data_IF_482630879697
#
_entry.id   IF_482630879697
#
_cell.length_a   1.000
_cell.length_b   1.000
_cell.length_c   1.000
_cell.angle_alpha   90.00
_cell.angle_beta   90.00
_cell.angle_gamma   90.00
#
_symmetry.space_group_name_H-M   'P 1'
#
loop_
_entity.id
_entity.type
_entity.pdbx_description
1 polymer ?
#
# COMPACT_ATOMS: atom_id res chain seq x y z
N UNK A 1 7.58 13.85 -19.55
CA UNK A 1 6.41 13.64 -20.31
C UNK A 1 6.00 12.25 -20.60
N UNK A 2 6.93 11.34 -20.62
CA UNK A 2 6.50 10.13 -20.91
C UNK A 2 7.16 9.18 -19.73
N UNK A 3 7.70 9.87 -18.94
CA UNK A 3 7.71 9.15 -17.34
C UNK A 3 6.18 9.22 -16.59
N UNK A 4 5.34 10.28 -16.45
CA UNK A 4 4.38 10.55 -16.36
C UNK A 4 3.24 9.90 -16.58
N UNK A 5 3.34 9.29 -17.88
CA UNK A 5 2.62 8.86 -18.89
C UNK A 5 2.30 7.01 -18.02
N UNK A 6 3.79 6.65 -18.43
CA UNK A 6 4.12 5.36 -17.73
C UNK A 6 3.89 4.78 -16.27
N UNK A 7 3.81 6.03 -15.39
CA UNK A 7 3.36 5.74 -14.32
C UNK A 7 1.58 5.69 -14.11
N UNK A 8 0.98 6.89 -14.76
CA UNK A 8 -0.45 6.54 -14.97
C UNK A 8 -0.80 5.05 -15.95
N UNK A 9 -0.03 4.92 -16.64
CA UNK A 9 -0.35 3.44 -17.16
C UNK A 9 -0.11 2.35 -16.27
N UNK A 10 0.65 2.37 -15.81
CA UNK A 10 1.00 1.43 -13.85
C UNK A 10 -0.36 1.38 -12.92
N UNK A 11 -0.16 2.57 -12.83
CA UNK A 11 -2.08 2.88 -11.66
C UNK A 11 -3.10 2.12 -12.89
N UNK A 12 -3.61 2.20 -14.15
CA UNK A 12 -4.32 2.15 -14.25
C UNK A 12 -4.65 0.55 -14.27
N UNK A 13 -3.15 0.03 -15.23
CA UNK A 13 -3.28 -1.69 -14.57
C UNK A 13 -3.56 -1.83 -13.49
N UNK A 14 -2.89 -2.09 -12.33
CA UNK A 14 -3.34 -1.86 -10.87
C UNK A 14 -4.79 -1.71 -11.01
N UNK A 15 -5.45 -0.94 -10.68
CA UNK A 15 -6.94 -0.29 -10.37
C UNK A 15 -7.43 -1.60 -11.50
N UNK A 16 -6.92 -1.77 -12.61
CA UNK A 16 -7.93 -2.61 -13.74
C UNK A 16 -8.13 -4.27 -13.11
N UNK A 17 -6.56 -4.45 -12.46
CA UNK A 17 -6.49 -5.99 -11.68
C UNK A 17 -7.09 -6.00 -10.68
N UNK A 18 -7.95 -4.99 -9.63
CA UNK A 18 -8.46 -4.70 -8.41
C UNK A 18 -9.80 -4.96 -9.01
N UNK A 19 -9.99 -4.07 -9.84
CA UNK A 19 -11.86 -4.62 -10.30
C UNK A 19 -12.13 -6.06 -11.15
N UNK A 20 -11.23 -6.52 -11.83
CA UNK A 20 -11.06 -7.47 -12.06
C UNK A 20 -11.28 -9.07 -10.96
N UNK A 21 -10.37 -8.84 -9.99
CA UNK A 21 -10.79 -9.63 -8.74
C UNK A 21 -12.01 -9.60 -8.22
N UNK A 22 -12.33 -8.59 -7.96
CA UNK A 22 -13.87 -8.38 -7.36
C UNK A 22 -14.69 -8.88 -7.97
N UNK A 23 -14.39 -8.81 -9.54
CA UNK A 23 -15.54 -9.65 -10.50
C UNK A 23 -15.66 -11.23 -10.57
N UNK A 24 -14.45 -11.54 -9.78
CA UNK A 24 -14.82 -13.09 -9.81
C UNK A 24 -15.59 -13.50 -8.48
N UNK A 25 -16.14 -12.81 -7.64
CA UNK A 25 -16.69 -13.08 -6.29
C UNK A 25 -18.25 -13.25 -6.69
N UNK A 26 -18.48 -12.51 -8.09
CA UNK A 26 -19.61 -12.77 -8.70
C UNK A 26 -20.30 -13.73 -9.47
N UNK A 27 -18.95 -14.59 -10.06
CA UNK A 27 -19.06 -15.88 -10.42
C UNK A 27 -19.82 -16.89 -9.47
N UNK A 28 -21.26 -17.63 -9.72
CA UNK A 28 -21.83 -18.88 -9.55
C UNK A 28 -20.85 -20.04 -9.35
N UNK A 29 -19.69 -19.88 -9.40
CA UNK A 29 -18.87 -21.24 -8.83
C UNK A 29 -18.11 -21.18 -7.60
N UNK A 30 -18.88 -22.12 -7.23
CA UNK A 30 -18.06 -22.55 -5.59
C UNK A 30 -16.60 -22.43 -5.44
N UNK A 31 -16.34 -22.97 -6.41
CA UNK A 31 -14.67 -23.05 -6.50
C UNK A 31 -13.92 -21.39 -6.01
N UNK A 32 -14.30 -20.80 -7.07
CA UNK A 32 -14.38 -19.46 -7.45
C UNK A 32 -13.87 -18.46 -6.17
N UNK A 33 -15.77 -18.72 -5.80
CA UNK A 33 -15.88 -17.61 -4.93
C UNK A 33 -14.78 -18.41 -3.20
N UNK A 34 -14.43 -19.30 -3.13
CA UNK A 34 -13.74 -20.09 -2.45
C UNK A 34 -12.13 -19.68 -2.05
N UNK A 35 -11.29 -19.25 -3.33
CA UNK A 35 -10.12 -18.87 -3.98
C UNK A 35 -10.27 -17.13 -3.71
N UNK A 36 -11.32 -16.28 -3.75
CA UNK A 36 -11.60 -14.87 -3.71
C UNK A 36 -11.79 -14.52 -2.21
N UNK A 37 -12.14 -15.72 -1.47
CA UNK A 37 -12.33 -15.24 0.40
C UNK A 37 -11.14 -15.71 0.89
N UNK A 38 -10.16 -16.53 0.10
CA UNK A 38 -9.04 -16.49 0.50
C UNK A 38 -7.39 -15.61 0.19
N UNK A 39 -7.84 -15.18 -0.80
CA UNK A 39 -6.94 -13.91 -1.64
C UNK A 39 -7.45 -12.80 -0.76
N UNK A 40 -8.70 -12.63 -0.37
CA UNK A 40 -8.98 -11.61 0.76
C UNK A 40 -8.53 -11.53 2.02
N UNK A 41 -8.29 -12.50 2.41
CA UNK A 41 -8.03 -13.12 3.63
C UNK A 41 -6.19 -12.87 3.83
N UNK A 42 -5.67 -12.87 3.07
CA UNK A 42 -4.36 -13.07 2.83
C UNK A 42 -3.56 -11.46 2.74
N UNK A 43 -4.54 -10.67 1.68
CA UNK A 43 -4.50 -9.07 2.03
C UNK A 43 -4.73 -8.82 3.05
N UNK A 44 -6.09 -8.99 3.93
CA UNK A 44 -6.20 -8.85 4.89
C UNK A 44 -5.09 -8.96 6.19
N UNK A 45 -4.43 -10.20 6.49
CA UNK A 45 -3.58 -10.40 6.57
C UNK A 45 -2.04 -9.39 6.36
N UNK A 46 -1.83 -9.39 5.18
CA UNK A 46 -0.14 -8.29 4.84
C UNK A 46 -0.88 -6.86 5.35
N UNK A 47 -1.95 -6.44 5.18
CA UNK A 47 -2.42 -5.13 5.40
C UNK A 47 -2.29 -5.15 7.29
N UNK A 48 -2.59 -5.99 7.78
CA UNK A 48 -2.06 -5.78 9.52
C UNK A 48 -0.45 -6.54 9.49
N UNK A 49 0.01 -7.27 9.40
CA UNK A 49 1.53 -7.00 9.15
C UNK A 49 2.19 -6.09 9.08
N UNK A 50 1.34 -5.31 7.93
CA UNK A 50 2.64 -4.15 7.64
C UNK A 50 1.89 -2.95 8.85
N UNK A 51 1.26 -2.90 9.14
CA UNK A 51 0.91 -1.83 10.23
C UNK A 51 1.37 -2.25 11.50
N UNK A 52 1.30 -3.66 12.14
CA UNK A 52 2.49 -4.40 13.07
C UNK A 52 3.69 -3.96 13.15
N UNK A 53 4.39 -3.63 11.96
CA UNK A 53 5.93 -3.54 11.65
C UNK A 53 6.42 -4.92 10.94
N UNK A 54 5.50 -6.24 10.93
CA UNK A 54 5.78 -7.29 10.45
C UNK A 54 6.22 -7.34 9.24
N UNK A 55 6.89 -6.41 8.17
CA UNK A 55 6.96 -6.00 6.97
C UNK A 55 7.57 -7.13 6.34
N UNK A 56 8.66 -8.14 6.80
CA UNK A 56 9.23 -9.43 5.83
C UNK A 56 8.14 -10.11 5.91
N UNK A 57 6.86 -10.40 7.06
CA UNK A 57 6.06 -11.44 6.85
C UNK A 57 5.15 -11.16 6.12
N UNK A 58 4.62 -9.71 6.16
CA UNK A 58 4.00 -8.80 4.94
C UNK A 58 4.30 -9.33 3.02
N UNK A 59 5.75 -8.82 3.56
CA UNK A 59 6.45 -9.14 1.88
C UNK A 59 6.42 -10.77 1.54
N UNK A 60 6.48 -11.80 2.79
CA UNK A 60 6.57 -13.25 2.08
C UNK A 60 4.98 -13.86 2.03
N UNK A 61 4.31 -12.97 2.27
CA UNK A 61 2.80 -13.73 1.93
C UNK A 61 2.02 -13.22 0.83
N UNK A 62 2.50 -11.75 0.76
CA UNK A 62 2.06 -11.22 -0.78
C UNK A 62 2.72 -12.20 -2.17
N UNK A 63 3.78 -12.11 -1.66
CA UNK A 63 4.59 -12.82 -3.00
C UNK A 63 4.00 -14.36 -2.95
N UNK A 64 4.33 -15.21 -1.68
CA UNK A 64 3.50 -16.47 -1.69
C UNK A 64 1.95 -16.69 -2.60
N UNK A 65 1.00 -15.93 -2.35
CA UNK A 65 0.00 -15.42 -2.32
C UNK A 65 -0.41 -14.55 -3.92
N UNK A 66 0.74 -14.42 -4.76
CA UNK A 66 0.35 -13.78 -5.94
C UNK A 66 0.09 -12.62 -5.61
N UNK A 67 -0.44 -11.58 -4.86
CA UNK A 67 -1.04 -10.38 -4.27
C UNK A 67 -0.79 -9.11 -3.93
N UNK A 68 0.62 -9.18 -4.76
CA UNK A 68 1.90 -7.89 -4.58
C UNK A 68 0.89 -6.68 -5.17
N UNK A 69 -0.11 -6.66 -6.22
CA UNK A 69 -0.79 -5.56 -6.88
C UNK A 69 -2.05 -5.07 -6.37
N UNK A 70 -2.09 -6.53 -5.38
CA UNK A 70 -3.47 -5.90 -4.71
C UNK A 70 -3.14 -4.99 -3.20
N UNK A 71 -2.11 -5.03 -2.98
CA UNK A 71 -1.62 -4.37 -1.44
C UNK A 71 -1.11 -3.21 -1.61
N UNK A 72 -0.66 -2.28 -0.23
CA UNK A 72 -0.14 -1.44 -0.75
C UNK A 72 1.61 -1.03 0.38
N UNK A 73 2.17 -2.41 -0.05
CA UNK A 73 2.98 -2.63 0.49
C UNK A 73 4.09 -1.65 0.42
N UNK A 74 4.40 -0.77 -0.89
CA UNK A 74 5.81 -0.08 -1.27
C UNK A 74 5.31 1.41 -0.66
N UNK A 75 3.87 1.67 -0.52
CA UNK A 75 3.65 2.83 0.07
C UNK A 75 3.67 2.77 2.02
N UNK A 76 3.80 1.74 2.36
CA UNK A 76 4.54 1.55 3.74
C UNK A 76 5.42 1.07 3.73
N UNK A 77 6.30 0.91 3.27
CA UNK A 77 8.10 1.13 2.85
C UNK A 77 8.38 2.18 2.63
N UNK A 78 7.76 3.00 1.61
CA UNK A 78 8.31 4.08 2.22
C UNK A 78 8.07 4.93 3.43
N UNK A 79 6.91 4.96 3.70
CA UNK A 79 6.28 5.78 4.89
C UNK A 79 7.34 5.10 6.56
N UNK A 80 7.49 3.95 6.11
CA UNK A 80 8.63 3.06 6.85
C UNK A 80 9.97 4.12 7.00
N UNK A 81 10.86 4.06 5.77
CA UNK A 81 11.55 4.81 5.24
C UNK A 81 12.21 6.32 6.09
N UNK A 82 10.59 6.95 5.46
CA UNK A 82 10.94 8.53 6.56
C UNK A 82 10.56 8.51 7.86
N UNK A 83 10.11 7.31 8.06
CA UNK A 83 9.95 7.40 9.70
C UNK A 83 11.37 7.15 10.47
N UNK A 84 11.83 5.90 9.54
CA UNK A 84 13.75 5.59 10.34
C UNK A 84 14.30 6.91 10.03
N UNK A 85 14.54 7.64 9.21
CA UNK A 85 15.24 8.98 8.77
C UNK A 85 15.50 10.14 9.98
N UNK A 86 13.96 10.03 10.08
CA UNK A 86 13.24 11.30 11.20
C UNK A 86 14.23 10.46 12.42
N UNK A 87 13.71 9.69 12.51
CA UNK A 87 14.60 8.51 14.20
C UNK A 87 16.09 8.91 14.13
N UNK A 88 16.58 9.03 12.64
CA UNK A 88 18.50 9.52 12.56
C UNK A 88 18.33 11.00 12.35
N UNK A 89 17.45 11.80 12.70
CA UNK A 89 17.71 13.02 12.48
C UNK A 89 17.98 13.23 11.64
N UNK A 90 17.31 12.92 10.46
CA UNK A 90 17.70 13.26 8.95
C UNK A 90 16.54 13.56 7.88
N UNK A 91 16.14 14.99 8.37
CA UNK A 91 15.16 15.69 7.80
C UNK A 91 14.79 15.47 5.87
N UNK A 92 15.85 15.20 5.60
CA UNK A 92 15.77 15.68 3.69
C UNK A 92 14.85 14.73 3.62
N UNK A 93 14.66 13.31 3.97
CA UNK A 93 13.57 12.57 2.97
C UNK A 93 12.38 13.15 3.44
N UNK A 94 11.73 13.41 4.95
CA UNK A 94 10.96 13.94 5.37
C UNK A 94 10.52 15.36 4.70
N UNK A 95 11.31 15.96 4.12
CA UNK A 95 10.78 17.27 3.48
C UNK A 95 10.55 17.07 1.77
N UNK A 96 11.58 15.92 0.98
CA UNK A 96 11.04 15.70 -0.34
C UNK A 96 9.70 14.72 0.27
N UNK A 97 9.15 13.74 0.72
CA UNK A 97 7.93 13.17 1.00
C UNK A 97 6.98 14.09 1.04
N UNK A 98 7.16 15.41 1.92
CA UNK A 98 6.14 16.34 2.26
C UNK A 98 5.46 17.07 0.95
N UNK A 99 6.85 17.07 -0.08
CA UNK A 99 6.84 17.90 -0.52
C UNK A 99 6.01 16.89 -1.66
N UNK A 100 6.06 16.02 -2.21
CA UNK A 100 5.37 14.80 -3.11
C UNK A 100 4.18 14.74 -2.57
N UNK A 101 3.49 14.58 -1.35
CA UNK A 101 2.52 14.34 -0.86
C UNK A 101 1.93 15.78 -0.16
N UNK A 102 2.13 17.00 -0.65
CA UNK A 102 1.76 18.31 -0.15
C UNK A 102 -0.11 17.95 -0.36
N UNK A 103 -0.25 17.72 -1.46
CA UNK A 103 -1.87 17.55 -1.52
C UNK A 103 -3.11 16.93 -0.42
N UNK A 104 -2.13 15.73 -0.33
CA UNK A 104 -3.20 14.56 0.45
C UNK A 104 -2.46 15.14 2.27
N UNK A 105 -1.60 16.21 2.26
CA UNK A 105 -1.31 16.25 3.76
C UNK A 105 -2.60 17.48 3.98
N UNK A 106 -2.49 18.73 2.81
CA UNK A 106 -3.49 19.41 3.14
C UNK A 106 -5.06 19.01 3.67
N UNK A 107 -5.57 17.87 3.03
CA UNK A 107 -6.54 17.03 3.36
C UNK A 107 -6.67 17.18 4.96
N UNK A 108 -5.32 16.41 5.42
CA UNK A 108 -5.39 15.86 6.58
C UNK A 108 -4.97 16.93 7.48
N UNK A 109 -5.42 18.35 7.55
CA UNK A 109 -5.09 19.49 8.75
C UNK A 109 -4.11 19.16 9.75
N UNK A 110 -2.89 19.64 9.54
CA UNK A 110 -1.51 19.86 10.14
C UNK A 110 -1.07 18.41 10.97
N UNK A 111 -1.08 16.84 10.30
CA UNK A 111 0.19 16.03 10.73
C UNK A 111 1.18 16.17 10.61
N UNK A 112 1.91 17.39 11.00
CA UNK A 112 3.48 17.43 10.90
C UNK A 112 4.10 17.14 12.22
N UNK A 113 3.27 16.72 12.55
CA UNK A 113 3.81 16.40 14.40
C UNK A 113 3.55 14.56 15.03
N UNK A 114 2.98 13.88 13.65
CA UNK A 114 3.20 12.42 14.14
C UNK A 114 3.01 11.47 12.94
N UNK A 115 4.37 11.87 12.34
CA UNK A 115 4.60 10.73 11.66
C UNK A 115 4.44 9.00 11.66
N UNK A 116 4.22 8.90 13.52
CA UNK A 116 4.33 7.73 13.84
C UNK A 116 2.73 6.95 13.49
N UNK A 117 1.68 7.89 13.30
CA UNK A 117 0.12 7.74 12.92
C UNK A 117 0.01 7.09 11.08
N UNK A 118 0.86 7.78 10.48
CA UNK A 118 0.75 7.63 9.22
C UNK A 118 0.26 6.02 8.45
N UNK A 119 1.69 5.18 9.09
CA UNK A 119 1.15 4.00 8.82
C UNK A 119 -0.20 3.27 9.30
N UNK A 120 -0.68 4.12 10.05
CA UNK A 120 -2.32 3.55 11.24
C UNK A 120 -3.06 4.01 10.32
N UNK A 121 -2.98 4.93 9.41
CA UNK A 121 -4.60 5.24 8.42
C UNK A 121 -4.32 5.23 6.88
N UNK A 122 -2.98 4.65 6.80
CA UNK A 122 -3.02 3.62 4.98
C UNK A 122 -3.20 2.27 5.30
#
# INVERSE_FOLDING_TARGET
>A
ADESINDELEAAQMTKRRVDHLKEYDSNQSSAVSLWKKTRLDRMLVEYFLRAGYYNAALRLAKHSHIEDLTNIDLFLTSKEVEESLLRRETCLCLSWCHDNKSKLRKLKGILLYIPQVSLYL
#
